data_IF_626493898486
#
_entry.id   IF_626493898486
#
_cell.length_a   1.000
_cell.length_b   1.000
_cell.length_c   1.000
_cell.angle_alpha   90.00
_cell.angle_beta   90.00
_cell.angle_gamma   90.00
#
_symmetry.space_group_name_H-M   'P 1'
#
loop_
_entity.id
_entity.type
_entity.pdbx_description
1 polymer ?
#
# COMPACT_ATOMS: atom_id res chain seq x y z
N UNK A 1 -28.22 39.68 -18.65
CA UNK A 1 -28.96 38.67 -17.58
C UNK A 1 -28.24 37.49 -17.31
N UNK A 2 -28.46 37.88 -15.62
CA UNK A 2 -27.25 36.77 -14.99
C UNK A 2 -26.59 35.79 -15.12
N UNK A 3 -25.34 35.80 -15.04
CA UNK A 3 -24.51 34.69 -15.27
C UNK A 3 -24.23 33.82 -13.84
N UNK A 4 -24.67 32.86 -13.12
CA UNK A 4 -24.04 32.03 -12.34
C UNK A 4 -22.48 31.87 -11.92
N UNK A 5 -21.44 32.54 -11.37
CA UNK A 5 -20.53 31.34 -11.45
C UNK A 5 -20.17 31.50 -9.68
N UNK A 6 -20.70 30.45 -9.19
CA UNK A 6 -20.46 30.17 -7.86
C UNK A 6 -18.54 30.05 -7.67
N UNK A 7 -18.24 31.13 -6.92
CA UNK A 7 -17.14 30.86 -5.88
C UNK A 7 -17.05 30.40 -4.69
N UNK A 8 -17.24 29.51 -3.93
CA UNK A 8 -17.43 29.59 -2.76
C UNK A 8 -15.81 29.79 -2.19
N UNK A 9 -15.97 30.67 -0.50
CA UNK A 9 -15.02 31.30 -0.24
C UNK A 9 -15.30 30.88 1.27
N UNK A 10 -14.14 30.08 1.83
CA UNK A 10 -13.87 29.21 3.18
C UNK A 10 -13.72 30.58 4.05
N UNK A 11 -14.06 30.92 5.04
CA UNK A 11 -13.58 31.45 6.15
C UNK A 11 -13.21 30.72 7.55
N UNK A 12 -11.65 30.95 7.32
CA UNK A 12 -11.28 30.75 8.55
C UNK A 12 -11.30 31.65 9.72
N UNK A 13 -11.67 31.60 11.34
CA UNK A 13 -11.97 32.33 12.30
C UNK A 13 -10.77 32.08 13.44
N UNK A 14 -10.37 33.09 13.59
CA UNK A 14 -8.83 32.58 14.83
C UNK A 14 -9.44 33.61 15.75
N UNK A 15 -9.36 33.77 17.16
CA UNK A 15 -9.09 34.68 17.92
C UNK A 15 -10.22 35.13 18.26
N UNK A 16 -11.05 34.86 19.33
CA UNK A 16 -10.81 36.11 20.31
C UNK A 16 -11.34 35.20 21.90
N UNK A 17 -10.70 35.64 22.91
CA UNK A 17 -10.59 35.13 24.08
C UNK A 17 -11.54 36.46 25.13
N UNK A 18 -11.97 35.61 26.12
CA UNK A 18 -12.44 36.12 27.45
C UNK A 18 -13.18 37.94 27.65
N UNK A 19 -14.20 37.54 28.65
CA UNK A 19 -14.67 38.69 30.11
C UNK A 19 -15.95 39.14 29.20
N UNK A 20 -17.04 39.60 29.83
CA UNK A 20 -17.95 40.59 30.22
C UNK A 20 -18.87 40.71 30.54
N UNK A 21 -19.76 41.27 31.69
CA UNK A 21 -20.78 41.01 32.04
C UNK A 21 -21.99 42.02 31.36
N UNK A 22 -23.75 41.67 32.28
CA UNK A 22 -24.42 41.83 31.83
C UNK A 22 -24.73 43.92 31.43
N UNK A 23 -25.88 44.36 30.75
CA UNK A 23 -27.12 45.19 31.32
C UNK A 23 -28.46 44.84 30.53
N UNK A 24 -29.35 43.86 30.03
CA UNK A 24 -30.83 44.51 30.16
C UNK A 24 -31.43 45.43 29.59
N UNK A 25 -32.84 45.43 28.94
CA UNK A 25 -33.85 45.31 29.14
C UNK A 25 -34.49 45.17 27.42
N UNK A 26 -35.43 44.33 27.01
CA UNK A 26 -36.80 43.93 27.76
C UNK A 26 -37.76 43.77 26.36
N UNK A 27 -38.41 42.62 25.77
CA UNK A 27 -39.57 43.23 25.25
C UNK A 27 -40.28 41.58 24.25
N UNK A 28 -40.82 41.17 24.19
CA UNK A 28 -41.99 40.26 24.00
C UNK A 28 -41.40 39.21 22.50
N UNK A 29 -41.49 37.59 23.05
CA UNK A 29 -41.64 36.86 21.98
C UNK A 29 -43.08 36.13 21.60
N UNK A 30 -42.97 36.51 19.98
CA UNK A 30 -43.75 36.22 19.89
C UNK A 30 -43.44 36.04 17.99
N UNK A 31 -43.87 34.92 17.00
CA UNK A 31 -43.48 35.10 15.85
C UNK A 31 -42.31 34.40 15.43
N UNK A 32 -42.66 32.74 15.52
CA UNK A 32 -41.40 31.80 15.02
C UNK A 32 -41.86 30.13 14.30
N UNK A 33 -42.73 30.74 14.06
CA UNK A 33 -43.81 29.54 12.70
C UNK A 33 -44.24 29.84 11.27
N UNK A 34 -44.63 31.43 11.16
CA UNK A 34 -44.61 31.62 10.06
C UNK A 34 -43.80 31.45 8.09
N UNK A 35 -42.47 31.59 8.68
CA UNK A 35 -41.23 31.44 7.76
C UNK A 35 -40.96 30.34 6.91
N UNK A 36 -41.02 29.39 7.54
CA UNK A 36 -40.28 28.16 7.32
C UNK A 36 -41.55 27.21 6.39
N UNK A 37 -42.88 27.58 6.91
CA UNK A 37 -43.64 26.24 5.54
C UNK A 37 -43.48 27.30 4.37
N UNK A 38 -43.26 28.85 4.31
CA UNK A 38 -42.95 29.29 3.03
C UNK A 38 -42.10 28.67 2.11
N UNK A 39 -40.63 28.69 2.46
CA UNK A 39 -39.66 28.18 1.56
C UNK A 39 -39.79 26.71 1.70
N UNK A 40 -40.47 25.63 2.10
CA UNK A 40 -41.06 24.19 1.53
C UNK A 40 -42.03 23.77 0.52
N UNK A 41 -42.64 24.66 0.76
CA UNK A 41 -44.05 24.56 -0.63
C UNK A 41 -43.41 25.92 -1.90
N UNK A 42 -42.16 26.55 -1.93
CA UNK A 42 -41.38 27.15 -2.91
C UNK A 42 -40.36 25.96 -3.47
N UNK A 43 -39.91 25.01 -3.10
CA UNK A 43 -39.31 23.90 -3.95
C UNK A 43 -40.28 22.77 -4.30
N UNK A 44 -41.75 22.65 -3.76
CA UNK A 44 -42.03 21.35 -3.95
C UNK A 44 -42.89 21.86 -5.33
N UNK A 45 -42.73 22.82 -6.01
CA UNK A 45 -43.79 23.28 -7.31
C UNK A 45 -42.48 23.03 -8.16
N UNK A 46 -41.23 23.41 -7.70
CA UNK A 46 -40.38 23.86 -9.30
C UNK A 46 -39.92 21.93 -9.41
N UNK A 47 -40.48 20.82 -8.64
CA UNK A 47 -40.46 19.73 -9.03
C UNK A 47 -41.45 18.62 -9.73
N UNK A 48 -42.07 19.44 -10.60
CA UNK A 48 -42.77 19.11 -11.91
C UNK A 48 -42.37 19.32 -13.47
N UNK A 49 -41.59 18.81 -13.36
CA UNK A 49 -41.15 18.42 -15.35
C UNK A 49 -41.89 17.71 -15.99
N UNK A 50 -42.51 17.99 -17.19
CA UNK A 50 -43.39 17.12 -17.53
C UNK A 50 -42.44 16.14 -18.67
N UNK A 51 -42.67 14.67 -17.91
CA UNK A 51 -42.20 13.76 -18.86
C UNK A 51 -42.69 14.09 -20.38
N UNK A 52 -41.76 14.32 -21.45
CA UNK A 52 -41.84 13.84 -22.66
C UNK A 52 -40.84 12.43 -22.55
N UNK A 53 -41.39 11.53 -23.02
CA UNK A 53 -40.67 10.16 -23.61
C UNK A 53 -40.03 10.25 -24.53
N UNK A 54 -38.61 10.86 -24.68
CA UNK A 54 -37.55 10.79 -25.99
C UNK A 54 -36.96 9.17 -25.66
N UNK A 55 -37.13 8.34 -26.68
CA UNK A 55 -36.64 6.99 -26.74
C UNK A 55 -35.00 7.60 -27.18
N UNK A 56 -34.32 7.40 -25.53
CA UNK A 56 -32.84 7.59 -25.90
C UNK A 56 -32.26 5.91 -25.97
N UNK A 57 -32.22 5.73 -27.28
CA UNK A 57 -31.51 4.68 -27.64
C UNK A 57 -30.54 4.18 -26.29
N UNK A 58 -30.52 3.14 -26.03
CA UNK A 58 -29.96 2.26 -24.94
C UNK A 58 -28.39 2.16 -25.42
N UNK A 59 -27.75 3.34 -25.26
CA UNK A 59 -26.33 3.55 -25.07
C UNK A 59 -25.94 2.88 -23.58
N UNK A 60 -26.28 1.63 -23.37
CA UNK A 60 -25.27 0.88 -22.69
C UNK A 60 -24.11 1.34 -22.18
N UNK A 61 -23.81 2.52 -20.99
CA UNK A 61 -22.53 2.72 -21.01
C UNK A 61 -21.73 1.66 -20.25
N UNK A 62 -21.65 0.60 -21.72
CA UNK A 62 -20.44 -0.29 -21.63
C UNK A 62 -19.08 0.80 -20.74
N UNK A 63 -18.98 0.56 -19.48
CA UNK A 63 -17.96 0.55 -18.87
C UNK A 63 -17.04 0.12 -19.95
N UNK A 64 -16.21 0.22 -20.90
CA UNK A 64 -15.57 -0.14 -21.98
C UNK A 64 -14.15 -0.87 -21.29
N UNK A 65 -14.30 -2.09 -20.53
CA UNK A 65 -13.35 -3.04 -20.27
C UNK A 65 -12.42 -3.16 -21.40
N UNK A 66 -11.18 -2.75 -20.79
CA UNK A 66 -9.53 -2.86 -22.22
C UNK A 66 -9.98 -3.80 -22.88
N UNK A 67 -9.57 -3.91 -23.97
CA UNK A 67 -9.42 -4.80 -24.93
C UNK A 67 -8.41 -6.05 -24.07
N UNK A 68 -8.50 -7.12 -24.34
CA UNK A 68 -7.42 -8.45 -23.96
C UNK A 68 -6.65 -8.53 -25.41
N UNK A 69 -5.47 -8.63 -24.49
CA UNK A 69 -4.06 -9.04 -25.33
C UNK A 69 -3.79 -9.98 -24.38
N UNK A 70 -3.20 -11.08 -25.72
CA UNK A 70 -3.37 -12.95 -25.02
C UNK A 70 -1.62 -13.02 -25.45
N UNK A 71 -0.69 -13.46 -24.50
CA UNK A 71 0.38 -13.99 -24.46
C UNK A 71 0.64 -15.14 -24.63
N UNK A 72 1.67 -15.47 -25.12
CA UNK A 72 1.74 -17.58 -25.23
C UNK A 72 0.34 -18.07 -25.80
N UNK A 73 0.19 -19.56 -25.66
CA UNK A 73 -0.74 -20.06 -26.40
C UNK A 73 -0.89 -20.49 -27.92
N UNK A 74 -1.94 -21.32 -28.47
CA UNK A 74 -1.79 -21.51 -29.88
C UNK A 74 -2.41 -20.77 -30.47
N UNK A 75 -3.23 -19.47 -30.29
CA UNK A 75 -4.24 -18.51 -30.56
C UNK A 75 -3.72 -17.86 -32.07
N UNK A 76 -4.05 -17.37 -33.20
CA UNK A 76 -3.99 -16.23 -33.69
C UNK A 76 -3.58 -14.79 -33.01
N UNK A 77 -2.51 -14.24 -33.37
CA UNK A 77 -2.56 -12.84 -33.08
C UNK A 77 -1.97 -12.84 -31.68
N UNK A 78 -2.26 -13.66 -31.26
CA UNK A 78 -0.96 -14.12 -29.56
C UNK A 78 0.38 -13.52 -29.97
N UNK A 79 0.80 -12.65 -28.82
CA UNK A 79 2.34 -12.34 -28.45
C UNK A 79 3.35 -13.33 -28.29
N UNK A 80 4.24 -13.24 -28.32
CA UNK A 80 5.05 -14.56 -27.69
C UNK A 80 5.96 -13.83 -26.49
N UNK A 81 6.09 -12.08 -26.65
CA UNK A 81 6.69 -11.65 -25.37
C UNK A 81 5.72 -10.86 -24.65
N UNK A 82 5.76 -10.93 -23.36
CA UNK A 82 4.94 -9.72 -22.56
C UNK A 82 5.04 -8.83 -22.58
N UNK A 83 6.33 -8.02 -22.95
CA UNK A 83 6.92 -6.65 -22.95
C UNK A 83 6.39 -6.45 -24.66
N UNK A 84 5.74 -6.74 -25.60
CA UNK A 84 5.48 -6.75 -26.93
C UNK A 84 3.76 -5.96 -26.91
N UNK A 85 3.33 -7.11 -25.78
CA UNK A 85 1.68 -7.05 -25.78
C UNK A 85 1.78 -5.57 -24.42
N UNK A 86 2.40 -5.74 -23.47
CA UNK A 86 2.34 -4.43 -22.77
C UNK A 86 2.32 -2.89 -23.63
N UNK A 87 3.28 -3.02 -24.16
CA UNK A 87 3.71 -2.09 -25.33
C UNK A 87 2.50 -1.62 -26.27
N UNK A 88 1.89 -2.43 -26.81
CA UNK A 88 0.96 -2.47 -27.62
C UNK A 88 -0.58 -1.75 -26.73
N UNK A 89 -0.91 -2.16 -25.60
CA UNK A 89 -1.81 -2.38 -24.81
C UNK A 89 -2.20 -0.77 -24.57
N UNK A 90 -3.25 -0.41 -24.75
CA UNK A 90 -3.66 1.27 -23.99
C UNK A 90 -4.36 1.07 -22.17
N UNK A 91 -4.16 2.02 -22.08
CA UNK A 91 -4.40 1.74 -20.55
C UNK A 91 -6.20 1.33 -20.38
N UNK A 92 -6.54 0.71 -19.32
CA UNK A 92 -7.94 -0.07 -18.96
C UNK A 92 -7.42 -1.48 -19.30
N UNK A 93 -6.41 -1.91 -20.37
CA UNK A 93 -6.32 -3.35 -21.01
C UNK A 93 -5.81 -4.43 -20.04
N UNK A 94 -5.87 -5.45 -20.59
CA UNK A 94 -5.78 -6.81 -19.96
C UNK A 94 -4.58 -7.39 -20.69
N UNK A 95 -3.49 -7.32 -20.66
CA UNK A 95 -2.51 -8.59 -20.82
C UNK A 95 -2.35 -10.31 -19.67
N UNK A 96 -3.37 -11.03 -20.46
CA UNK A 96 -3.42 -12.36 -20.06
C UNK A 96 -2.41 -12.99 -20.70
N UNK A 97 -2.07 -13.76 -20.05
CA UNK A 97 -0.54 -14.66 -20.07
C UNK A 97 -1.10 -16.13 -19.71
N UNK A 98 -1.17 -16.73 -21.08
CA UNK A 98 -1.33 -18.21 -20.91
C UNK A 98 0.06 -19.21 -19.85
N UNK A 99 -0.39 -20.19 -19.76
CA UNK A 99 0.43 -21.37 -18.73
C UNK A 99 1.91 -21.63 -19.70
N UNK A 100 3.12 -21.47 -19.28
CA UNK A 100 4.22 -21.58 -19.78
C UNK A 100 5.37 -21.20 -19.00
N UNK A 101 6.31 -21.35 -19.49
CA UNK A 101 7.67 -20.97 -18.94
C UNK A 101 8.88 -19.70 -19.84
N UNK A 102 8.03 -18.48 -19.91
CA UNK A 102 9.04 -17.26 -19.82
C UNK A 102 10.17 -17.14 -19.77
N UNK A 103 10.69 -17.33 -20.45
CA UNK A 103 12.54 -16.82 -19.98
C UNK A 103 12.71 -15.18 -20.86
N UNK A 104 12.44 -14.48 -20.00
CA UNK A 104 12.15 -13.00 -20.24
C UNK A 104 13.34 -12.02 -20.07
N UNK A 105 13.39 -11.11 -20.37
CA UNK A 105 14.35 -9.83 -19.79
C UNK A 105 13.48 -9.00 -18.76
N UNK A 106 14.32 -7.83 -18.50
CA UNK A 106 13.26 -6.68 -17.61
C UNK A 106 12.23 -6.64 -18.39
N UNK A 107 10.48 -6.65 -17.73
CA UNK A 107 9.54 -6.63 -18.34
C UNK A 107 9.48 -4.69 -17.57
N UNK A 108 9.18 -3.69 -18.24
CA UNK A 108 8.70 -2.27 -17.54
C UNK A 108 7.22 -2.57 -18.26
N UNK A 109 6.85 -1.76 -16.74
CA UNK A 109 5.24 -1.50 -16.55
C UNK A 109 4.71 -0.16 -16.70
N UNK A 110 4.21 1.06 -17.52
CA UNK A 110 3.99 1.96 -17.06
C UNK A 110 2.83 2.95 -18.10
N UNK A 111 2.08 1.44 -17.76
CA UNK A 111 0.68 1.67 -18.34
C UNK A 111 -0.17 1.18 -17.19
N UNK A 112 -1.82 1.88 -16.96
CA UNK A 112 -2.44 1.68 -16.13
C UNK A 112 -3.42 -0.09 -17.25
N UNK A 113 -3.02 -1.00 -16.42
CA UNK A 113 -3.16 -2.27 -17.15
C UNK A 113 -3.49 -3.48 -16.06
N UNK A 114 -3.84 -4.28 -16.00
CA UNK A 114 -4.17 -5.33 -15.80
C UNK A 114 -3.00 -6.64 -16.40
N UNK A 115 -2.08 -7.43 -15.49
CA UNK A 115 -1.32 -8.11 -15.33
C UNK A 115 -1.76 -9.47 -15.48
N UNK A 116 -2.44 -10.59 -16.18
CA UNK A 116 -2.70 -11.74 -15.44
C UNK A 116 -2.21 -12.95 -16.05
N UNK A 117 -1.78 -13.93 -15.45
CA UNK A 117 -1.33 -15.09 -15.76
C UNK A 117 -1.83 -16.19 -15.58
N UNK A 118 -2.13 -16.76 -16.18
CA UNK A 118 -3.59 -18.09 -16.38
C UNK A 118 -3.72 -18.61 -14.85
N UNK A 119 -2.21 -19.22 -14.38
CA UNK A 119 -2.21 -20.07 -12.96
C UNK A 119 -0.88 -19.77 -12.62
N UNK A 120 -0.47 -19.02 -11.20
CA UNK A 120 0.38 -18.74 -10.71
C UNK A 120 1.42 -20.26 -10.88
N UNK A 121 0.85 -21.10 -10.69
CA UNK A 121 1.77 -22.49 -10.81
C UNK A 121 2.02 -22.93 -12.10
N UNK A 122 1.77 -22.37 -13.26
CA UNK A 122 2.12 -22.96 -14.23
C UNK A 122 2.36 -21.65 -14.93
N UNK A 123 1.83 -20.17 -14.86
CA UNK A 123 2.66 -19.10 -16.18
C UNK A 123 4.23 -18.80 -15.00
N UNK A 124 5.22 -18.99 -15.14
CA UNK A 124 6.45 -18.78 -14.55
C UNK A 124 7.01 -17.70 -15.41
N UNK A 125 7.43 -16.69 -14.87
CA UNK A 125 8.53 -15.67 -15.30
C UNK A 125 10.00 -15.51 -14.90
N UNK A 126 10.56 -16.16 -15.55
CA UNK A 126 12.24 -16.46 -15.37
C UNK A 126 12.91 -15.60 -15.55
N UNK A 127 13.06 -14.53 -14.73
CA UNK A 127 14.45 -13.59 -14.69
C UNK A 127 16.11 -13.71 -15.57
N UNK A 128 16.31 -15.51 -15.24
CA UNK A 128 17.36 -15.53 -15.87
C UNK A 128 19.18 -15.00 -15.06
N UNK A 129 18.59 -14.61 -14.15
CA UNK A 129 19.69 -13.57 -13.27
C UNK A 129 19.91 -12.30 -14.11
N UNK A 130 18.22 -11.85 -14.11
CA UNK A 130 18.81 -10.35 -14.86
C UNK A 130 18.45 -9.23 -13.35
N UNK A 131 18.44 -7.87 -13.31
CA UNK A 131 18.14 -7.04 -12.46
C UNK A 131 17.20 -6.78 -11.67
N UNK A 132 16.04 -6.77 -12.97
CA UNK A 132 14.68 -7.05 -11.93
C UNK A 132 13.72 -7.75 -13.24
N UNK A 133 12.70 -8.22 -12.99
CA UNK A 133 11.56 -9.14 -14.06
C UNK A 133 10.76 -8.16 -14.24
N UNK A 134 10.02 -7.57 -13.20
CA UNK A 134 8.93 -6.47 -13.49
C UNK A 134 9.82 -5.09 -12.84
N UNK A 135 9.40 -4.28 -13.37
CA UNK A 135 9.45 -2.85 -12.42
C UNK A 135 8.34 -1.93 -13.15
N UNK A 136 7.63 -1.49 -12.45
CA UNK A 136 6.53 -0.34 -12.49
C UNK A 136 6.87 1.28 -12.45
N UNK A 137 7.09 1.50 -13.04
CA UNK A 137 7.78 3.04 -13.47
C UNK A 137 6.34 3.83 -13.40
N UNK A 138 6.22 5.09 -12.73
CA UNK A 138 5.49 6.08 -13.39
C UNK A 138 5.97 7.06 -14.37
N UNK A 139 4.87 7.51 -15.33
CA UNK A 139 4.72 8.90 -15.88
C UNK A 139 4.52 9.86 -15.44
N UNK A 140 3.48 9.65 -14.81
CA UNK A 140 2.10 10.68 -14.17
C UNK A 140 1.37 10.38 -12.85
N UNK A 141 2.09 11.27 -12.00
CA UNK A 141 1.92 10.89 -10.32
C UNK A 141 0.34 10.52 -10.00
N UNK A 142 -0.29 11.02 -10.45
CA UNK A 142 -1.89 10.47 -9.79
C UNK A 142 -2.88 9.63 -9.85
N UNK A 143 -2.40 8.73 -11.51
CA UNK A 143 -3.62 7.86 -11.95
C UNK A 143 -3.66 6.58 -12.41
N UNK A 144 -2.12 6.28 -12.28
CA UNK A 144 -1.70 4.87 -12.60
C UNK A 144 -2.16 3.48 -11.62
N UNK A 145 -2.78 2.86 -12.04
CA UNK A 145 -3.50 1.38 -11.64
C UNK A 145 -2.57 0.33 -12.14
N UNK A 146 -1.71 -0.33 -12.16
CA UNK A 146 -0.95 -1.49 -12.00
C UNK A 146 -1.56 -3.11 -11.43
N UNK A 147 -2.28 -3.70 -11.95
CA UNK A 147 -2.28 -5.00 -11.22
C UNK A 147 -1.66 -6.07 -11.83
N UNK A 148 -0.42 -6.96 -10.73
CA UNK A 148 0.18 -7.79 -11.36
C UNK A 148 -0.38 -9.25 -10.58
N UNK A 149 -1.09 -10.43 -11.11
CA UNK A 149 -1.34 -11.41 -10.21
C UNK A 149 -1.68 -12.67 -11.53
N UNK A 150 -1.09 -13.96 -10.58
CA UNK A 150 -1.27 -15.05 -11.25
C UNK A 150 -0.17 -15.68 -11.64
N UNK A 151 1.19 -15.25 -10.84
CA UNK A 151 2.47 -15.39 -11.87
C UNK A 151 3.33 -16.62 -10.60
N UNK A 152 4.26 -17.01 -11.32
CA UNK A 152 5.42 -17.30 -10.26
C UNK A 152 6.60 -16.58 -11.02
N UNK A 153 6.84 -15.84 -9.91
CA UNK A 153 8.35 -14.95 -10.93
C UNK A 153 9.46 -15.20 -9.86
N UNK A 154 10.80 -15.36 -10.97
CA UNK A 154 11.80 -16.09 -10.04
C UNK A 154 13.24 -15.66 -10.94
N UNK A 155 14.43 -15.81 -9.97
CA UNK A 155 15.66 -16.12 -10.49
C UNK A 155 16.22 -14.63 -11.42
N UNK A 156 16.09 -14.07 -10.13
CA UNK A 156 16.30 -12.45 -10.61
C UNK A 156 16.96 -11.31 -9.47
N UNK A 157 17.66 -10.53 -9.84
CA UNK A 157 17.98 -9.67 -8.32
C UNK A 157 17.04 -9.22 -7.41
N UNK A 158 15.98 -8.51 -8.71
CA UNK A 158 14.18 -8.58 -8.09
C UNK A 158 13.28 -9.39 -8.87
N UNK A 159 12.31 -9.59 -8.41
CA UNK A 159 11.55 -9.93 -8.46
C UNK A 159 10.33 -9.32 -9.26
N UNK A 160 9.93 -8.36 -8.12
CA UNK A 160 9.17 -6.91 -8.49
C UNK A 160 9.56 -5.57 -7.77
N UNK A 161 9.80 -4.94 -8.76
CA UNK A 161 10.48 -3.41 -8.13
C UNK A 161 9.13 -2.53 -8.44
N UNK A 162 8.44 -1.70 -7.68
CA UNK A 162 7.76 -1.05 -7.76
C UNK A 162 8.27 0.50 -6.87
N UNK A 163 8.17 1.72 -8.19
CA UNK A 163 9.00 2.94 -8.28
C UNK A 163 7.52 3.53 -8.68
N UNK A 164 6.16 3.19 -8.38
CA UNK A 164 4.99 4.30 -9.00
C UNK A 164 3.68 3.90 -7.97
N UNK A 165 2.78 4.34 -7.99
CA UNK A 165 2.04 4.28 -6.85
C UNK A 165 0.11 3.71 -7.59
N UNK A 166 -0.32 3.16 -5.99
CA UNK A 166 -1.90 2.67 -6.11
C UNK A 166 -1.89 1.58 -7.08
N UNK A 167 -0.71 0.78 -7.12
CA UNK A 167 -0.76 -0.68 -7.56
C UNK A 167 -1.24 -1.86 -6.97
N UNK A 168 -1.60 -2.70 -7.14
CA UNK A 168 -1.54 -3.99 -7.05
C UNK A 168 -1.08 -5.29 -7.53
N UNK A 169 -0.22 -5.58 -6.54
CA UNK A 169 0.11 -7.14 -6.35
C UNK A 169 -0.50 -8.20 -5.82
N UNK A 170 -0.88 -8.99 -6.44
CA UNK A 170 -1.95 -10.44 -5.89
C UNK A 170 -1.09 -11.53 -6.20
N UNK A 171 -1.61 -12.60 -5.45
CA UNK A 171 -1.79 -14.17 -5.82
C UNK A 171 -0.64 -14.93 -6.77
N UNK A 172 0.51 -13.73 -6.40
CA UNK A 172 1.82 -14.53 -7.19
C UNK A 172 2.60 -15.47 -6.13
N UNK A 173 3.33 -16.50 -6.67
CA UNK A 173 4.77 -17.29 -6.22
C UNK A 173 5.89 -16.10 -6.69
N UNK A 174 6.05 -15.47 -5.32
CA UNK A 174 7.68 -15.13 -5.68
C UNK A 174 9.34 -15.28 -5.17
N UNK A 175 9.85 -15.97 -5.65
CA UNK A 175 10.95 -17.25 -5.22
C UNK A 175 12.04 -16.82 -5.76
N UNK A 176 13.13 -17.41 -4.90
CA UNK A 176 14.68 -17.54 -5.73
C UNK A 176 15.13 -16.32 -6.37
N UNK A 177 15.03 -14.97 -5.61
CA UNK A 177 15.37 -13.70 -6.12
C UNK A 177 16.04 -13.20 -5.02
N UNK A 178 16.85 -11.99 -5.36
CA UNK A 178 17.70 -11.60 -4.11
C UNK A 178 16.87 -11.13 -3.28
N UNK A 179 15.93 -9.89 -3.80
CA UNK A 179 14.86 -9.26 -3.39
C UNK A 179 13.36 -9.50 -4.01
N UNK A 180 12.40 -10.53 -3.38
CA UNK A 180 10.94 -11.01 -3.62
C UNK A 180 9.98 -9.72 -4.26
N UNK A 181 9.95 -8.41 -3.74
CA UNK A 181 9.37 -7.58 -4.25
C UNK A 181 10.11 -6.23 -3.21
N UNK A 182 10.29 -5.38 -3.80
CA UNK A 182 11.04 -3.72 -3.75
C UNK A 182 9.81 -2.62 -3.71
N UNK A 183 9.65 -1.97 -2.70
CA UNK A 183 8.64 -0.72 -2.97
C UNK A 183 9.62 0.30 -2.75
N UNK A 184 9.70 1.49 -3.55
CA UNK A 184 11.04 2.46 -4.02
C UNK A 184 10.41 3.67 -4.31
N UNK A 185 10.20 4.50 -3.48
CA UNK A 185 9.61 6.13 -3.55
C UNK A 185 8.23 5.86 -4.17
N UNK A 186 7.27 5.08 -3.52
CA UNK A 186 6.06 4.35 -4.36
C UNK A 186 5.23 4.56 -3.33
N UNK A 187 3.98 4.44 -3.07
CA UNK A 187 2.56 4.83 -2.40
C UNK A 187 1.57 4.28 -2.53
N UNK A 188 0.62 4.02 -1.60
CA UNK A 188 -0.98 3.45 -1.66
C UNK A 188 -0.54 2.21 -2.60
N UNK A 189 0.52 1.68 -2.07
CA UNK A 189 0.17 0.42 -3.03
C UNK A 189 -0.06 -1.06 -2.04
N UNK A 190 -0.95 -1.81 -2.37
CA UNK A 190 -1.40 -3.35 -1.94
C UNK A 190 -0.75 -4.33 -2.46
N UNK A 191 0.13 -5.33 -0.92
CA UNK A 191 1.06 -6.34 -1.70
C UNK A 191 -0.19 -7.16 -0.91
N UNK A 192 -1.02 -8.42 -1.51
CA UNK A 192 -1.75 -9.02 -1.13
C UNK A 192 -1.64 -10.66 -1.43
N UNK A 193 -2.16 -11.34 -0.83
CA UNK A 193 -2.94 -12.63 -1.21
C UNK A 193 -1.22 -13.63 -1.86
N UNK A 194 -0.24 -13.22 -1.55
CA UNK A 194 1.23 -13.55 -2.08
C UNK A 194 1.59 -14.67 -1.31
N UNK A 195 2.73 -16.03 -2.38
CA UNK A 195 3.87 -16.65 -1.46
C UNK A 195 4.75 -16.24 -2.11
N UNK A 196 5.73 -15.56 -0.90
CA UNK A 196 6.86 -15.37 -1.24
C UNK A 196 8.06 -15.62 -0.21
N UNK A 197 8.80 -16.30 -0.87
CA UNK A 197 9.80 -17.28 -0.90
C UNK A 197 11.38 -17.87 -0.96
N UNK A 198 12.16 -17.86 -0.31
CA UNK A 198 13.30 -18.65 -0.98
C UNK A 198 14.31 -17.33 -1.52
N UNK A 199 13.97 -16.00 -0.87
CA UNK A 199 14.26 -15.11 -1.81
C UNK A 199 15.77 -14.33 -0.06
N UNK A 200 16.29 -13.48 -0.71
CA UNK A 200 17.26 -12.91 0.49
C UNK A 200 16.71 -11.94 1.49
N UNK A 201 15.71 -11.59 0.38
CA UNK A 201 14.76 -10.11 1.44
C UNK A 201 13.34 -10.59 0.23
N UNK A 202 12.26 -10.85 1.81
CA UNK A 202 10.93 -11.17 0.74
C UNK A 202 10.50 -9.82 0.55
N UNK A 203 9.84 -9.09 1.29
CA UNK A 203 9.89 -7.31 0.95
C UNK A 203 10.69 -6.58 1.64
N UNK A 204 10.80 -5.71 0.52
CA UNK A 204 11.83 -4.32 1.47
C UNK A 204 11.50 -2.92 1.05
N UNK A 205 11.12 -1.92 1.60
CA UNK A 205 10.90 -1.03 1.21
C UNK A 205 12.53 -0.29 0.91
N UNK A 206 12.37 1.31 0.15
CA UNK A 206 13.83 1.72 -0.30
C UNK A 206 12.98 3.33 -0.13
N UNK A 207 13.83 4.54 0.10
CA UNK A 207 14.07 5.87 -0.28
C UNK A 207 12.84 6.62 0.30
N UNK A 208 13.20 8.03 -0.04
CA UNK A 208 12.64 8.94 0.61
C UNK A 208 11.30 9.28 0.59
N UNK A 209 10.29 8.55 -0.22
CA UNK A 209 8.84 9.29 -0.53
C UNK A 209 7.87 7.84 -0.42
N UNK A 210 8.33 6.67 0.25
CA UNK A 210 7.39 5.85 0.43
C UNK A 210 6.51 5.71 1.95
N UNK A 211 5.24 5.44 1.15
CA UNK A 211 4.28 5.89 2.06
C UNK A 211 2.74 5.49 1.82
N UNK A 212 1.90 4.84 2.92
CA UNK A 212 0.57 4.16 3.19
C UNK A 212 0.50 2.83 2.00
N UNK A 213 1.83 2.27 2.00
CA UNK A 213 1.40 1.04 1.80
C UNK A 213 0.77 -0.46 2.80
N UNK A 214 0.87 -1.58 2.17
CA UNK A 214 -0.10 -2.47 2.60
C UNK A 214 0.49 -3.76 2.27
N UNK A 215 0.84 -4.65 3.43
CA UNK A 215 1.01 -6.03 2.98
C UNK A 215 0.23 -6.83 3.98
N UNK A 216 -0.42 -7.18 3.43
CA UNK A 216 -1.80 -8.08 3.32
C UNK A 216 -1.83 -9.31 2.95
N UNK A 217 -2.14 -10.55 4.19
CA UNK A 217 -3.00 -11.92 3.57
C UNK A 217 -1.65 -12.48 2.50
N UNK A 218 -0.36 -12.00 2.96
CA UNK A 218 1.19 -13.23 2.37
C UNK A 218 1.52 -13.98 3.40
N UNK A 219 1.52 -15.11 2.80
CA UNK A 219 2.82 -16.33 3.23
C UNK A 219 4.45 -15.77 2.83
N UNK A 220 5.19 -15.41 3.73
CA UNK A 220 6.30 -14.68 3.73
C UNK A 220 7.22 -16.15 4.48
N UNK A 221 7.76 -16.63 3.76
CA UNK A 221 8.79 -18.26 4.59
C UNK A 221 9.56 -18.53 3.87
N UNK A 222 10.81 -18.92 4.32
CA UNK A 222 12.20 -19.55 4.20
C UNK A 222 13.07 -18.16 3.19
N UNK A 223 12.06 -16.80 3.65
CA UNK A 223 13.74 -16.09 3.22
C UNK A 223 14.69 -15.74 4.25
N UNK A 224 15.67 -14.81 3.63
CA UNK A 224 16.61 -14.49 5.09
C UNK A 224 15.91 -13.80 5.69
N UNK A 225 15.53 -12.64 4.82
CA UNK A 225 14.88 -11.22 5.65
C UNK A 225 13.40 -11.29 5.53
N UNK A 226 12.48 -11.15 6.13
CA UNK A 226 10.82 -11.63 5.28
C UNK A 226 10.15 -10.04 5.03
N UNK A 227 9.92 -8.93 6.27
CA UNK A 227 9.64 -7.94 5.54
C UNK A 227 10.33 -6.89 6.63
N UNK A 228 11.13 -5.92 5.21
CA UNK A 228 12.35 -5.30 5.76
C UNK A 228 11.98 -3.78 5.21
N UNK A 229 11.60 -2.57 6.29
CA UNK A 229 10.79 -1.60 6.24
C UNK A 229 12.04 -0.48 6.71
N UNK A 230 12.46 -0.17 5.52
CA UNK A 230 13.66 0.97 5.58
C UNK A 230 13.50 2.12 4.92
N UNK A 231 14.31 3.31 5.41
CA UNK A 231 14.41 4.88 5.37
C UNK A 231 13.17 5.36 5.94
N UNK A 232 12.81 6.51 4.92
CA UNK A 232 11.99 7.37 5.47
C UNK A 232 10.25 6.98 5.07
N UNK A 233 10.19 5.49 5.25
CA UNK A 233 9.24 5.05 4.66
C UNK A 233 8.22 5.41 6.05
N UNK A 234 7.01 5.53 5.63
CA UNK A 234 5.97 6.49 6.70
C UNK A 234 4.30 5.45 6.39
N UNK A 235 3.58 5.36 7.12
CA UNK A 235 2.41 4.83 7.31
C UNK A 235 2.26 3.15 6.58
N UNK A 236 3.22 2.63 7.07
CA UNK A 236 3.17 1.21 6.72
C UNK A 236 2.70 0.24 6.95
N UNK A 237 1.12 -0.74 6.91
CA UNK A 237 0.83 -1.13 7.57
C UNK A 237 0.69 -3.11 7.19
N UNK A 238 1.29 -3.34 8.06
CA UNK A 238 1.66 -4.77 7.85
C UNK A 238 0.63 -5.89 8.35
N UNK A 239 -0.74 -6.29 8.14
CA UNK A 239 -1.64 -6.87 8.44
C UNK A 239 -2.26 -8.44 7.79
N UNK A 240 -2.51 -9.28 8.97
CA UNK A 240 -2.77 -10.75 8.91
C UNK A 240 -1.89 -11.83 7.59
N UNK A 241 -0.29 -11.37 8.00
CA UNK A 241 -0.12 -12.40 7.47
C UNK A 241 0.86 -13.76 8.01
N UNK A 242 1.58 -14.64 7.62
CA UNK A 242 2.13 -15.46 7.71
C UNK A 242 3.41 -15.28 7.75
N UNK A 243 4.40 -15.46 8.33
CA UNK A 243 5.75 -14.55 8.69
C UNK A 243 6.55 -15.56 9.53
N UNK A 244 7.04 -16.39 8.82
CA UNK A 244 7.56 -17.84 9.46
C UNK A 244 8.92 -18.19 8.84
N UNK A 245 10.00 -18.96 9.52
CA UNK A 245 10.85 -19.89 9.17
C UNK A 245 11.54 -18.89 8.03
N UNK A 246 12.30 -17.85 8.50
CA UNK A 246 12.98 -16.57 7.95
C UNK A 246 13.96 -16.53 8.57
N UNK A 247 15.76 -17.04 8.00
CA UNK A 247 16.74 -17.32 8.83
C UNK A 247 17.25 -16.52 9.52
N UNK A 248 17.34 -14.96 8.69
CA UNK A 248 17.86 -13.97 9.90
C UNK A 248 16.56 -13.29 10.66
N UNK A 249 15.65 -12.66 10.36
CA UNK A 249 14.59 -11.59 10.53
C UNK A 249 13.19 -11.86 9.99
N UNK A 250 12.35 -11.75 10.88
CA UNK A 250 10.76 -11.68 10.35
C UNK A 250 10.34 -10.51 10.20
N UNK A 251 10.52 -9.71 10.76
CA UNK A 251 9.99 -8.11 10.78
C UNK A 251 11.00 -7.54 11.09
N UNK A 252 11.73 -6.91 10.52
CA UNK A 252 13.15 -5.83 10.83
C UNK A 252 12.21 -3.89 10.31
N UNK A 253 12.22 -3.35 10.93
CA UNK A 253 11.39 -2.03 10.79
C UNK A 253 12.88 -0.52 11.77
N UNK A 254 13.07 -0.30 10.36
CA UNK A 254 14.33 1.05 10.24
C UNK A 254 12.94 1.79 9.61
N UNK A 255 11.91 2.46 9.87
CA UNK A 255 10.93 2.95 8.99
C UNK A 255 11.13 4.55 10.07
N UNK A 256 10.73 5.73 9.07
CA UNK A 256 10.79 7.15 10.35
C UNK A 256 9.46 7.05 10.30
N UNK A 257 8.10 6.70 10.11
CA UNK A 257 6.89 6.95 10.83
C UNK A 257 5.95 5.63 10.49
N UNK A 258 5.01 5.40 11.84
CA UNK A 258 3.91 5.23 11.61
C UNK A 258 3.61 3.48 10.83
N UNK A 259 4.84 2.60 11.15
CA UNK A 259 4.31 1.53 10.98
C UNK A 259 3.58 0.87 12.10
N UNK A 260 2.53 -0.18 11.31
CA UNK A 260 1.44 -1.02 12.38
C UNK A 260 1.91 -1.96 11.56
N UNK A 261 2.01 -3.17 12.83
CA UNK A 261 1.95 -4.84 12.60
C UNK A 261 1.23 -5.13 13.23
N UNK A 262 0.10 -5.91 12.68
CA UNK A 262 -1.35 -6.21 13.62
C UNK A 262 -1.45 -7.63 13.34
N UNK A 263 -2.28 -8.16 13.96
CA UNK A 263 -2.78 -9.62 13.31
C UNK A 263 -1.97 -10.73 12.66
N UNK A 264 -0.86 -11.06 12.92
CA UNK A 264 0.01 -11.42 12.08
C UNK A 264 0.57 -12.45 12.68
N UNK A 265 0.87 -13.88 12.07
CA UNK A 265 1.84 -15.25 12.63
C UNK A 265 3.06 -14.71 12.61
N UNK A 266 3.85 -14.45 13.24
CA UNK A 266 5.54 -14.16 13.18
C UNK A 266 5.74 -15.23 14.35
N UNK A 267 6.23 -16.07 13.46
CA UNK A 267 6.63 -17.52 14.40
C UNK A 267 8.22 -18.32 13.37
N UNK A 268 8.86 -18.78 14.24
CA UNK A 268 9.56 -19.87 13.85
C UNK A 268 10.74 -19.09 12.88
N UNK A 269 10.97 -17.88 12.98
CA UNK A 269 11.97 -16.54 12.39
C UNK A 269 13.24 -17.09 13.62
N UNK A 270 14.42 -16.40 12.83
CA UNK A 270 15.85 -16.68 13.98
C UNK A 270 15.32 -15.81 15.16
N UNK A 271 15.10 -13.94 14.09
CA UNK A 271 14.79 -13.32 14.52
C UNK A 271 13.49 -13.12 14.75
N UNK A 272 11.96 -12.85 15.39
CA UNK A 272 10.69 -12.76 14.83
C UNK A 272 10.43 -11.47 14.05
N UNK A 273 11.15 -10.43 15.06
CA UNK A 273 10.86 -8.86 15.16
C UNK A 273 12.66 -8.15 15.70
N UNK A 274 12.43 -7.16 14.84
CA UNK A 274 13.62 -5.77 15.29
C UNK A 274 12.99 -4.63 15.09
N UNK A 275 13.60 -3.40 15.70
CA UNK A 275 13.33 -2.28 14.93
C UNK A 275 14.33 -1.57 15.39
N UNK A 276 14.37 -0.12 14.59
CA UNK A 276 15.58 1.01 14.73
C UNK A 276 14.25 2.06 15.05
N UNK A 277 14.17 2.87 16.17
CA UNK A 277 13.49 4.39 16.34
C UNK A 277 14.72 5.35 16.60
N UNK A 278 13.64 6.67 16.15
CA UNK A 278 14.92 7.88 16.01
C UNK A 278 14.28 8.33 17.35
N UNK A 279 15.88 8.96 18.16
CA UNK A 279 15.25 9.68 19.17
C UNK A 279 14.86 10.64 19.22
N UNK A 280 14.57 11.46 17.86
CA UNK A 280 14.16 12.99 18.13
C UNK A 280 12.80 12.90 16.93
N UNK A 281 12.59 11.35 16.65
CA UNK A 281 11.03 11.15 16.20
C UNK A 281 10.16 10.66 17.96
N UNK A 282 10.58 10.28 18.60
CA UNK A 282 10.04 10.21 19.93
C UNK A 282 9.37 11.33 20.56
N UNK A 283 10.64 12.38 20.53
CA UNK A 283 10.33 13.69 21.13
C UNK A 283 8.81 14.75 20.46
N UNK A 284 9.00 14.57 18.96
CA UNK A 284 8.26 15.36 18.26
C UNK A 284 6.65 15.16 17.83
N UNK A 285 6.41 13.88 17.72
CA UNK A 285 5.34 12.98 17.17
C UNK A 285 5.32 11.52 17.79
N UNK A 286 4.57 11.53 18.98
CA UNK A 286 4.35 10.21 19.92
C UNK A 286 3.42 9.24 19.31
N UNK A 287 3.78 8.72 17.39
CA UNK A 287 3.46 7.60 16.50
C UNK A 287 4.29 6.84 16.30
N UNK A 288 5.35 5.81 17.04
CA UNK A 288 6.17 5.10 16.43
C UNK A 288 5.74 3.99 16.07
N UNK A 289 6.47 2.81 15.76
CA UNK A 289 5.98 1.59 15.27
C UNK A 289 4.89 0.57 16.41
N UNK A 290 3.47 0.80 15.95
CA UNK A 290 2.72 -0.47 16.63
C UNK A 290 2.69 -2.15 16.56
N UNK A 291 2.79 -2.47 17.39
CA UNK A 291 2.38 -4.20 17.48
C UNK A 291 1.34 -3.84 18.37
N UNK A 292 0.46 -4.99 17.52
CA UNK A 292 -0.57 -5.26 17.97
C UNK A 292 -1.56 -6.53 18.28
N UNK A 293 -1.95 -7.37 18.74
CA UNK A 293 -2.40 -8.80 18.05
C UNK A 293 -1.84 -9.78 17.45
N UNK A 294 -0.25 -10.04 17.71
CA UNK A 294 0.84 -10.46 16.31
C UNK A 294 0.45 -11.68 17.30
N UNK A 295 0.63 -13.28 16.80
CA UNK A 295 0.87 -14.66 17.17
C UNK A 295 2.13 -14.22 16.93
N UNK A 296 2.61 -15.04 18.42
CA UNK A 296 4.09 -15.20 18.26
C UNK A 296 5.04 -16.56 18.00
N UNK A 297 4.34 -17.02 18.15
CA UNK A 297 4.66 -19.21 18.32
C UNK A 297 4.50 -19.23 19.56
N UNK A 298 5.02 -18.83 20.32
CA UNK A 298 4.52 -18.63 22.06
C UNK A 298 3.67 -17.77 22.65
N UNK A 299 2.91 -18.55 23.48
CA UNK A 299 1.60 -17.63 24.20
C UNK A 299 2.97 -16.73 25.47
N UNK A 300 2.57 -15.92 25.02
CA UNK A 300 3.15 -15.13 25.82
C UNK A 300 1.83 -14.69 26.95
N UNK A 301 2.23 -14.83 28.41
CA UNK A 301 1.16 -15.19 29.85
C UNK A 301 0.95 -13.32 29.85
N UNK A 302 1.34 -12.40 28.77
CA UNK A 302 1.29 -11.01 28.91
C UNK A 302 1.17 -10.24 27.91
N UNK A 303 2.39 -9.81 27.91
CA UNK A 303 2.93 -9.10 26.13
C UNK A 303 4.16 -9.80 25.75
N UNK A 304 4.16 -9.36 24.48
CA UNK A 304 5.23 -10.09 23.95
C UNK A 304 6.49 -8.46 24.41
N UNK A 305 7.09 -8.59 24.45
CA UNK A 305 8.94 -7.28 24.19
C UNK A 305 9.27 -7.73 23.09
N UNK A 306 9.60 -6.89 22.10
CA UNK A 306 10.26 -6.54 21.17
C UNK A 306 11.71 -5.84 21.31
N UNK A 307 12.87 -6.68 20.88
CA UNK A 307 14.06 -5.78 21.50
C UNK A 307 14.16 -5.19 19.95
N UNK A 308 14.70 -3.42 20.18
CA UNK A 308 15.25 -3.11 18.81
C UNK A 308 16.73 -1.55 19.59
N UNK A 309 16.83 -0.83 18.66
CA UNK A 309 17.57 0.03 19.16
C UNK A 309 16.83 1.66 18.59
N UNK A 310 17.21 2.17 19.94
CA UNK A 310 16.95 3.97 19.75
C UNK A 310 18.40 4.34 19.01
N UNK A 311 18.21 4.95 17.76
CA UNK A 311 19.31 5.42 17.10
C UNK A 311 19.68 6.66 17.62
N UNK A 312 20.05 7.99 18.04
CA UNK A 312 20.49 8.91 18.39
C UNK A 312 21.61 9.74 17.29
N UNK A 313 21.48 10.97 17.11
CA UNK A 313 22.54 11.71 16.51
C UNK A 313 23.01 12.69 17.28
N UNK A 314 24.22 13.06 17.22
CA UNK A 314 25.01 13.63 18.45
C UNK A 314 24.48 14.85 17.94
N UNK A 315 24.61 15.93 18.69
CA UNK A 315 24.74 17.62 18.60
C UNK A 315 25.42 18.14 17.47
N UNK A 316 26.86 17.99 17.30
CA UNK A 316 27.24 18.03 16.09
C UNK A 316 27.87 17.10 15.31
N UNK A 317 27.64 16.95 13.78
CA UNK A 317 27.84 16.11 13.22
C UNK A 317 29.09 16.82 12.06
N UNK A 318 29.93 15.47 12.31
CA UNK A 318 30.99 16.13 11.45
C UNK A 318 30.71 16.80 10.10
N UNK A 319 31.15 17.73 9.59
CA UNK A 319 31.26 18.49 8.36
C UNK A 319 31.43 17.51 7.04
N UNK A 320 30.94 17.72 6.14
CA UNK A 320 30.95 17.14 4.54
C UNK A 320 32.59 16.41 4.26
N UNK A 321 33.15 15.82 4.12
CA UNK A 321 32.02 14.60 3.25
C UNK A 321 31.80 13.24 4.40
N UNK A 322 32.25 14.00 5.58
CA UNK A 322 31.60 12.33 6.85
C UNK A 322 30.74 11.97 6.74
N UNK A 323 30.35 11.05 6.79
CA UNK A 323 29.02 10.17 6.98
C UNK A 323 27.96 10.61 8.15
N UNK A 324 26.73 11.28 8.58
CA UNK A 324 26.37 11.26 10.34
C UNK A 324 26.28 10.23 10.71
N UNK A 325 27.14 10.43 11.69
CA UNK A 325 27.48 9.56 13.13
C UNK A 325 26.43 9.34 14.03
N UNK A 326 25.48 8.54 14.56
CA UNK A 326 24.76 8.40 15.15
C UNK A 326 25.53 6.94 16.38
N UNK A 327 24.72 7.23 17.27
CA UNK A 327 24.72 5.78 18.55
C UNK A 327 23.65 5.08 18.78
N UNK A 328 23.83 4.03 18.78
CA UNK A 328 22.61 2.87 19.22
C UNK A 328 22.49 2.53 20.58
N UNK A 329 21.30 2.46 20.95
CA UNK A 329 21.28 2.43 22.73
C UNK A 329 20.17 1.15 22.37
N UNK A 330 20.15 0.36 23.22
CA UNK A 330 19.25 -0.94 23.31
C UNK A 330 18.10 -0.53 23.64
N UNK A 331 17.24 -0.36 22.75
CA UNK A 331 15.30 -0.47 23.47
C UNK A 331 14.32 -1.62 23.50
N UNK A 332 13.35 -1.11 24.06
CA UNK A 332 12.05 -1.72 24.14
C UNK A 332 11.07 -1.51 23.39
N UNK A 333 10.31 -2.17 22.66
CA UNK A 333 8.86 -1.77 22.35
C UNK A 333 8.12 -3.31 22.70
N UNK A 334 6.66 -3.45 22.71
CA UNK A 334 5.94 -4.08 23.18
C UNK A 334 4.82 -4.43 22.51
N UNK A 335 4.44 -5.48 22.06
CA UNK A 335 2.76 -5.47 21.73
C UNK A 335 2.52 -6.04 23.19
N UNK A 336 1.19 -5.06 23.30
CA UNK A 336 0.84 -5.48 24.74
C UNK A 336 -0.55 -6.02 24.34
N UNK A 337 -1.22 -6.62 23.40
CA UNK A 337 -2.18 -7.69 23.28
C UNK A 337 -1.62 -8.71 22.34
N UNK A 338 -0.58 -9.85 22.70
CA UNK A 338 -0.46 -10.68 21.48
C UNK A 338 -1.15 -11.97 21.33
N UNK A 339 -1.69 -12.31 20.19
CA UNK A 339 -2.94 -13.08 19.57
C UNK A 339 -2.40 -14.55 20.53
N UNK A 340 -3.26 -15.32 20.99
CA UNK A 340 -2.92 -16.29 22.09
C UNK A 340 -2.65 -17.57 21.21
N UNK A 341 -3.59 -17.59 19.80
CA UNK A 341 -3.89 -18.68 18.75
C UNK A 341 -3.06 -17.71 17.55
N UNK A 342 -2.80 -18.59 16.78
CA UNK A 342 -2.84 -18.35 15.08
C UNK A 342 -3.98 -17.81 14.53
N UNK A 343 -3.97 -16.93 13.19
CA UNK A 343 -4.61 -16.80 12.40
C UNK A 343 -4.61 -17.52 11.99
N UNK A 344 -6.11 -17.81 10.98
CA UNK A 344 -6.11 -19.03 9.62
C UNK A 344 -6.09 -17.45 8.42
N UNK A 345 -5.18 -17.58 8.04
CA UNK A 345 -4.79 -16.42 6.95
C UNK A 345 -4.83 -17.50 5.52
N UNK A 346 -5.71 -17.88 5.01
CA UNK A 346 -5.92 -18.93 4.10
C UNK A 346 -5.13 -18.42 2.95
N UNK A 347 -4.26 -19.42 2.23
CA UNK A 347 -3.41 -19.05 0.60
C UNK A 347 -2.42 -20.70 0.53
N UNK A 348 -2.85 -21.52 1.12
CA UNK A 348 -2.12 -22.93 1.05
C UNK A 348 -3.08 -23.53 0.14
#
# INVERSE_FOLDING_TARGET
MIVIISFALFYYNKDLNRQGLFISYGGMALIQKGQVVLIVLLFITTCIIPTTAQDIGNSSQSTSRGNWLYVGGSGPGNYSKIQDAIDNASDGDTVFVYSGNYQQGMIGVNKTICLRGEDKNTTVIDGCGQTYIFRLVNVDFYTLFIEINGFTIQNASAGIEIFSHNNTISGNIIQNNVYGIVIGWASNNLIYGNVIRKNSFGISTLGGDTWNNKIERNIIENNSYGITIRDYAEDTFIQNNTIINNSETGISVNGYRNTVVEKNNIFGNNLNAFFIIDFDSLLRRPREITWSKNYWGKTPLRHMIIFGNLKRYPFYQPPPPHPPQYILYNWLNFDWHPAQEPYDIGGS
#
